data_IF_519919756436
#
_entry.id   IF_519919756436
#
_cell.length_a   1.000
_cell.length_b   1.000
_cell.length_c   1.000
_cell.angle_alpha   90.00
_cell.angle_beta   90.00
_cell.angle_gamma   90.00
#
_symmetry.space_group_name_H-M   'P 1'
#
loop_
_entity.id
_entity.type
_entity.pdbx_description
1 polymer ?
#
# COMPACT_ATOMS: atom_id res chain seq x y z
N UNK A 1 -18.33 15.41 -17.96
CA UNK A 1 -17.72 14.85 -16.40
C UNK A 1 -19.21 13.78 -16.35
N UNK A 2 -19.40 13.34 -15.08
CA UNK A 2 -20.33 12.73 -14.91
C UNK A 2 -21.56 13.19 -14.74
N UNK A 3 -21.75 14.41 -14.99
CA UNK A 3 -23.56 15.07 -14.69
C UNK A 3 -24.36 15.12 -16.23
N UNK A 4 -23.57 15.00 -17.21
CA UNK A 4 -23.74 14.91 -18.97
C UNK A 4 -23.85 13.80 -19.49
N UNK A 5 -23.91 12.85 -18.72
CA UNK A 5 -23.83 11.16 -19.51
C UNK A 5 -24.92 10.66 -20.36
N UNK A 6 -26.12 12.01 -20.36
CA UNK A 6 -27.54 11.20 -20.71
C UNK A 6 -28.02 12.52 -21.93
N UNK A 7 -27.83 13.58 -21.26
CA UNK A 7 -27.99 14.90 -21.50
C UNK A 7 -27.45 15.95 -20.59
N UNK A 8 -27.54 16.94 -20.83
CA UNK A 8 -27.61 18.64 -20.75
C UNK A 8 -27.40 18.35 -18.80
N UNK A 9 -26.59 18.28 -18.35
CA UNK A 9 -26.23 18.23 -16.69
C UNK A 9 -25.75 19.54 -15.99
N UNK A 10 -25.94 19.68 -14.56
CA UNK A 10 -25.39 20.67 -14.08
C UNK A 10 -24.60 20.00 -13.04
N UNK A 11 -23.32 20.69 -12.44
CA UNK A 11 -22.63 20.62 -11.89
C UNK A 11 -21.98 21.68 -10.77
N UNK A 12 -22.89 21.44 -9.35
CA UNK A 12 -22.30 22.04 -8.15
C UNK A 12 -21.34 22.41 -7.71
N UNK A 13 -20.07 22.95 -7.25
CA UNK A 13 -18.85 22.97 -6.78
C UNK A 13 -18.86 23.54 -5.66
N UNK A 14 -18.17 23.12 -4.07
CA UNK A 14 -18.28 23.89 -3.25
C UNK A 14 -17.18 24.59 -3.00
N UNK A 15 -16.81 24.69 -4.45
CA UNK A 15 -15.22 25.58 -4.12
C UNK A 15 -15.63 26.53 -5.35
N UNK A 16 -14.65 28.31 -4.88
CA UNK A 16 -14.66 28.90 -6.09
C UNK A 16 -13.94 28.70 -7.16
N UNK A 17 -14.43 29.65 -8.17
CA UNK A 17 -13.49 29.45 -9.63
C UNK A 17 -12.40 29.29 -9.09
N UNK A 18 -11.97 30.62 -8.92
CA UNK A 18 -10.44 30.84 -8.66
C UNK A 18 -9.59 30.04 -7.71
N UNK A 19 -9.97 29.19 -6.62
CA UNK A 19 -9.36 28.32 -6.62
C UNK A 19 -9.40 27.22 -7.29
N UNK A 20 -10.11 26.64 -7.99
CA UNK A 20 -9.70 25.54 -9.44
C UNK A 20 -9.54 26.19 -10.03
N UNK A 21 -9.10 27.10 -10.62
CA UNK A 21 -8.08 27.50 -11.74
C UNK A 21 -6.73 28.10 -11.18
N UNK A 22 -6.56 28.09 -10.14
CA UNK A 22 -4.83 28.74 -9.28
C UNK A 22 -4.69 28.30 -8.20
N UNK A 23 -5.44 27.10 -7.73
CA UNK A 23 -4.90 26.52 -6.30
C UNK A 23 -5.14 24.83 -6.61
N UNK A 24 -5.74 24.68 -7.36
CA UNK A 24 -5.52 23.23 -8.36
C UNK A 24 -4.66 22.52 -8.88
N UNK A 25 -3.99 21.35 -8.83
CA UNK A 25 -3.28 20.84 -9.33
C UNK A 25 -3.70 20.25 -10.79
N UNK A 26 -3.16 20.77 -11.73
CA UNK A 26 -4.02 20.37 -13.21
C UNK A 26 -4.17 18.63 -13.22
N UNK A 27 -3.63 17.73 -12.49
CA UNK A 27 -3.58 16.83 -12.66
C UNK A 27 -3.25 16.26 -11.69
N UNK A 28 -3.52 14.98 -10.99
CA UNK A 28 -2.98 13.80 -10.12
C UNK A 28 -1.95 13.55 -10.08
N UNK A 29 -0.74 13.38 -9.10
CA UNK A 29 0.33 12.69 -9.13
C UNK A 29 0.03 11.54 -9.02
N UNK A 30 1.36 10.93 -9.82
CA UNK A 30 0.73 9.22 -9.83
C UNK A 30 0.99 8.52 -8.82
N UNK A 31 0.25 7.49 -8.90
CA UNK A 31 0.16 6.41 -7.60
C UNK A 31 1.67 6.05 -6.56
N UNK A 32 2.36 5.65 -8.07
CA UNK A 32 3.96 5.12 -7.82
C UNK A 32 4.91 6.01 -6.89
N UNK A 33 4.65 6.98 -6.88
CA UNK A 33 5.56 8.75 -6.27
C UNK A 33 4.45 8.92 -5.04
N UNK A 34 3.47 8.29 -4.58
CA UNK A 34 2.67 8.66 -3.35
C UNK A 34 2.17 7.72 -2.76
N UNK A 35 3.02 6.34 -2.79
CA UNK A 35 2.49 5.39 -1.85
C UNK A 35 4.08 4.49 -1.40
N UNK A 36 3.87 3.74 -0.35
CA UNK A 36 5.08 2.76 0.52
C UNK A 36 5.30 1.73 -0.75
N UNK A 37 6.48 1.63 -1.26
CA UNK A 37 6.87 0.58 -2.07
C UNK A 37 7.26 -0.72 -1.61
N UNK A 38 7.22 -1.38 -0.83
CA UNK A 38 7.60 -2.59 -0.32
C UNK A 38 6.83 -3.56 -0.98
N UNK A 39 5.64 -3.53 -0.94
CA UNK A 39 5.10 -4.65 -1.81
C UNK A 39 5.06 -4.38 -3.06
N UNK A 40 5.30 -3.77 -3.56
CA UNK A 40 5.66 -3.64 -5.34
C UNK A 40 6.95 -3.82 -5.12
N UNK A 41 8.14 -3.84 -4.31
CA UNK A 41 9.48 -3.96 -4.68
C UNK A 41 9.73 -5.41 -4.46
N UNK A 42 8.90 -5.86 -3.53
CA UNK A 42 8.61 -7.54 -3.24
C UNK A 42 8.27 -8.68 -4.27
N UNK A 43 7.12 -7.63 -5.28
CA UNK A 43 6.48 -8.55 -6.34
C UNK A 43 7.33 -8.22 -7.71
N UNK A 44 8.05 -7.21 -7.70
CA UNK A 44 8.83 -6.95 -8.54
C UNK A 44 10.20 -7.52 -8.84
N UNK A 45 10.89 -8.01 -7.70
CA UNK A 45 12.08 -9.00 -7.12
C UNK A 45 11.06 -10.61 -7.73
N UNK A 46 10.08 -10.72 -7.13
CA UNK A 46 9.70 -11.77 -7.56
C UNK A 46 9.75 -12.06 -8.84
N UNK A 47 9.47 -11.16 -9.59
CA UNK A 47 8.88 -11.59 -11.23
C UNK A 47 10.44 -11.87 -11.90
N UNK A 48 11.63 -11.14 -11.04
CA UNK A 48 13.01 -11.57 -11.18
C UNK A 48 13.77 -10.24 -11.85
N UNK A 49 13.17 -9.04 -11.81
CA UNK A 49 13.75 -7.78 -11.93
C UNK A 49 14.20 -7.64 -10.63
N UNK A 50 16.02 -7.52 -10.78
CA UNK A 50 16.72 -7.05 -9.98
C UNK A 50 17.66 -5.72 -10.12
N UNK A 51 17.29 -5.05 -11.07
CA UNK A 51 17.56 -3.76 -11.32
C UNK A 51 16.19 -2.82 -11.42
N UNK A 52 16.16 -2.16 -10.54
CA UNK A 52 14.47 -1.80 -10.11
C UNK A 52 14.84 0.35 -10.27
N UNK A 53 16.38 0.47 -10.70
CA UNK A 53 17.17 1.81 -10.64
C UNK A 53 16.58 2.26 -12.32
N UNK A 54 17.22 1.52 -12.78
CA UNK A 54 16.75 1.47 -14.53
C UNK A 54 15.67 0.76 -14.90
N UNK A 55 14.61 0.40 -13.82
CA UNK A 55 13.44 -0.33 -14.58
C UNK A 55 12.62 0.85 -15.54
N UNK A 56 11.98 0.46 -16.66
CA UNK A 56 11.23 1.54 -17.19
C UNK A 56 9.42 1.51 -16.69
N UNK A 57 9.65 2.69 -15.54
CA UNK A 57 8.71 3.10 -14.74
C UNK A 57 8.15 4.19 -15.63
N UNK A 58 6.73 4.48 -16.54
CA UNK A 58 6.37 5.67 -17.01
C UNK A 58 6.89 6.54 -16.06
N UNK A 59 6.09 6.79 -14.79
CA UNK A 59 6.37 7.62 -13.97
C UNK A 59 7.60 7.39 -12.84
N UNK A 60 8.56 7.68 -13.00
CA UNK A 60 9.47 6.82 -12.06
C UNK A 60 9.40 7.02 -10.57
N UNK A 61 9.01 6.40 -9.10
CA UNK A 61 9.34 7.10 -8.15
C UNK A 61 10.59 7.51 -7.57
N UNK A 62 10.68 8.39 -6.65
CA UNK A 62 11.82 8.86 -6.39
C UNK A 62 12.59 7.75 -5.51
N UNK A 63 13.67 8.07 -5.66
CA UNK A 63 15.13 6.82 -5.54
C UNK A 63 15.32 6.66 -4.16
N UNK A 64 15.10 7.95 -3.10
CA UNK A 64 14.58 7.71 -1.80
C UNK A 64 14.21 6.66 -1.11
N UNK A 65 12.73 6.52 -1.64
CA UNK A 65 11.48 5.62 -1.66
C UNK A 65 11.82 3.86 -1.97
N UNK A 66 12.12 4.01 -3.07
CA UNK A 66 13.07 2.82 -3.74
C UNK A 66 14.14 2.31 -2.63
N UNK A 67 14.96 2.82 -2.13
CA UNK A 67 15.92 2.41 -1.01
C UNK A 67 15.46 2.25 0.33
N UNK A 68 14.29 2.74 0.83
CA UNK A 68 13.20 2.85 2.04
C UNK A 68 12.56 1.68 2.08
N UNK A 69 11.79 1.21 0.73
CA UNK A 69 11.19 0.16 0.65
C UNK A 69 12.00 -1.07 0.31
N UNK A 70 13.11 -1.38 -0.11
CA UNK A 70 14.34 -2.23 -0.09
C UNK A 70 15.28 -2.69 1.16
N UNK A 71 15.33 -1.42 2.03
CA UNK A 71 15.58 -1.86 3.50
C UNK A 71 14.93 -2.38 4.49
N UNK A 72 13.29 -2.10 4.37
CA UNK A 72 12.16 -2.39 5.26
C UNK A 72 12.13 -4.10 4.88
N UNK A 73 12.37 -4.44 3.33
CA UNK A 73 12.31 -5.61 3.26
C UNK A 73 13.57 -6.62 3.36
N UNK A 74 14.77 -5.88 3.44
CA UNK A 74 15.69 -6.31 4.29
C UNK A 74 15.87 -6.34 5.48
N UNK A 75 15.15 -5.75 6.19
CA UNK A 75 14.57 -5.73 7.88
C UNK A 75 13.92 -6.98 7.54
N UNK A 76 12.90 -7.55 7.29
CA UNK A 76 11.77 -8.29 7.11
C UNK A 76 12.73 -9.61 7.02
N UNK A 77 13.96 -9.59 6.94
CA UNK A 77 14.62 -10.89 6.29
C UNK A 77 13.78 -11.19 4.75
N UNK A 78 13.60 -10.56 3.74
CA UNK A 78 13.12 -10.90 2.82
C UNK A 78 13.67 -10.60 1.57
N UNK A 79 14.74 -9.86 1.11
CA UNK A 79 15.84 -10.04 0.57
C UNK A 79 17.41 -10.18 2.03
N UNK A 80 18.43 -10.53 0.99
CA UNK A 80 19.67 -10.86 1.63
C UNK A 80 20.83 -9.34 1.22
N UNK A 81 21.75 -9.62 1.77
CA UNK A 81 22.93 -8.37 1.69
C UNK A 81 23.33 -7.97 0.70
N UNK A 82 22.70 -8.65 -0.88
CA UNK A 82 23.25 -8.72 -2.07
C UNK A 82 21.78 -7.96 -2.87
N UNK A 83 20.61 -8.27 -1.95
CA UNK A 83 19.26 -7.48 -2.05
C UNK A 83 18.47 -8.70 -2.98
N UNK A 84 18.60 -9.52 -3.28
CA UNK A 84 18.15 -10.67 -4.10
C UNK A 84 17.04 -11.32 -3.30
N UNK A 85 15.81 -11.96 -3.62
CA UNK A 85 14.93 -12.96 -3.00
C UNK A 85 15.30 -13.88 -2.08
N UNK A 86 15.69 -13.68 -0.87
CA UNK A 86 15.18 -14.72 0.30
C UNK A 86 14.27 -16.38 -0.21
N UNK A 87 14.48 -17.34 1.01
CA UNK A 87 13.30 -18.05 0.12
C UNK A 87 12.20 -17.80 1.40
N UNK A 88 12.51 -17.08 2.43
CA UNK A 88 11.18 -16.32 3.21
C UNK A 88 10.83 -15.16 2.60
N UNK A 89 11.21 -14.31 1.69
CA UNK A 89 10.70 -13.35 0.42
C UNK A 89 10.24 -13.89 -0.67
N UNK A 90 10.48 -14.99 -0.93
CA UNK A 90 9.12 -16.07 -2.24
C UNK A 90 8.20 -16.25 -1.51
N UNK A 91 8.25 -16.74 -0.46
CA UNK A 91 7.14 -17.43 0.03
C UNK A 91 5.96 -16.07 0.27
N UNK A 92 6.52 -14.95 1.18
CA UNK A 92 6.11 -13.53 1.22
C UNK A 92 5.42 -12.75 0.33
N UNK A 93 6.04 -13.34 -0.99
CA UNK A 93 5.57 -12.63 -1.99
C UNK A 93 4.05 -13.43 -2.80
N UNK A 94 4.13 -14.49 -2.44
CA UNK A 94 2.77 -15.49 -2.53
C UNK A 94 1.32 -15.26 -1.92
N UNK A 95 1.70 -14.16 -1.10
CA UNK A 95 0.44 -13.42 -0.23
C UNK A 95 0.24 -12.16 -0.76
N UNK A 96 -1.22 -12.11 -0.81
CA UNK A 96 -1.55 -10.78 -1.19
C UNK A 96 -2.09 -9.63 -0.18
N UNK A 97 -0.70 -9.64 0.41
CA UNK A 97 -0.88 -8.63 1.68
C UNK A 97 0.65 -7.92 1.98
N UNK A 98 0.62 -6.93 2.93
CA UNK A 98 1.53 -6.46 3.08
C UNK A 98 2.88 -6.98 3.68
N UNK A 99 3.48 -7.17 3.15
CA UNK A 99 5.44 -7.69 3.60
C UNK A 99 5.65 -7.79 4.81
N UNK A 100 5.24 -7.04 5.70
CA UNK A 100 5.17 -7.13 7.68
C UNK A 100 4.15 -7.97 7.85
N UNK A 101 2.83 -8.16 7.66
CA UNK A 101 1.98 -8.92 7.68
C UNK A 101 2.09 -10.47 6.99
N UNK A 102 2.46 -10.91 6.34
CA UNK A 102 3.19 -12.11 5.55
C UNK A 102 4.30 -12.60 6.28
N UNK A 103 5.29 -11.68 6.81
CA UNK A 103 6.06 -12.19 8.03
C UNK A 103 5.91 -12.51 8.80
N UNK A 104 4.54 -11.91 9.96
CA UNK A 104 4.05 -12.23 11.08
C UNK A 104 2.88 -13.48 10.79
N UNK A 105 2.79 -13.65 9.66
CA UNK A 105 1.64 -15.06 9.57
C UNK A 105 2.68 -16.18 9.52
N UNK A 106 3.92 -15.76 8.51
CA UNK A 106 5.26 -16.82 8.57
C UNK A 106 5.42 -17.23 9.63
N UNK A 107 5.70 -16.41 10.64
CA UNK A 107 6.70 -16.29 11.70
C UNK A 107 5.58 -16.95 12.81
N UNK A 108 4.25 -17.10 12.62
CA UNK A 108 3.49 -17.88 13.89
C UNK A 108 3.32 -19.50 13.52
N UNK A 109 4.00 -19.58 12.46
CA UNK A 109 3.37 -21.01 12.21
C UNK A 109 4.65 -21.77 12.77
N UNK A 110 5.60 -21.20 12.90
CA UNK A 110 7.01 -21.74 13.75
C UNK A 110 6.60 -21.13 15.59
N UNK A 111 5.83 -20.68 15.89
CA UNK A 111 5.65 -20.27 16.95
C UNK A 111 4.29 -20.86 17.52
N UNK A 112 3.83 -21.86 16.92
CA UNK A 112 2.34 -22.51 16.80
C UNK A 112 1.10 -21.44 17.38
N UNK A 113 1.35 -20.36 16.80
CA UNK A 113 0.05 -19.54 17.24
C UNK A 113 -0.29 -19.11 15.88
N UNK A 114 -0.59 -19.65 14.82
CA UNK A 114 -0.57 -19.48 13.56
C UNK A 114 -2.55 -18.92 13.88
N UNK A 115 -3.39 -19.99 14.34
CA UNK A 115 -4.78 -19.32 14.60
C UNK A 115 -4.83 -18.01 14.85
N UNK A 116 -4.64 -17.51 15.67
CA UNK A 116 -4.79 -16.43 16.42
C UNK A 116 -4.21 -15.60 15.22
N UNK A 117 -3.01 -15.31 15.15
CA UNK A 117 -2.30 -14.65 14.29
C UNK A 117 -3.02 -14.17 12.81
N UNK A 118 -3.33 -15.40 12.41
CA UNK A 118 -4.33 -15.20 10.91
C UNK A 118 -5.96 -14.71 11.00
N UNK A 119 -6.26 -15.02 12.57
CA UNK A 119 -7.56 -13.90 12.76
C UNK A 119 -7.21 -12.59 12.83
N UNK A 120 -6.13 -11.82 13.73
CA UNK A 120 -5.57 -10.85 14.09
C UNK A 120 -5.30 -10.24 12.26
N UNK A 121 -4.76 -10.82 11.53
CA UNK A 121 -3.86 -10.44 10.19
C UNK A 121 -5.66 -9.99 9.52
N UNK A 122 -6.53 -10.80 9.45
CA UNK A 122 -7.70 -10.45 8.50
C UNK A 122 -8.63 -9.66 9.11
N UNK A 123 -8.45 -9.49 10.35
CA UNK A 123 -8.93 -8.11 10.85
C UNK A 123 -8.43 -6.61 11.00
N UNK A 124 -7.08 -6.71 10.87
CA UNK A 124 -6.63 -5.83 10.23
C UNK A 124 -6.36 -4.91 8.76
N UNK A 125 -6.78 -5.85 7.84
CA UNK A 125 -7.28 -5.92 6.40
C UNK A 125 -8.74 -5.08 6.07
N UNK A 126 -9.45 -5.13 7.30
CA UNK A 126 -11.23 -4.82 6.99
C UNK A 126 -10.73 -3.15 7.37
N UNK A 127 -11.66 -2.57 7.08
CA UNK A 127 -11.94 -0.73 7.97
C UNK A 127 -12.64 -1.08 9.57
N UNK A 128 -11.98 -0.47 10.55
CA UNK A 128 -12.30 -0.54 11.67
C UNK A 128 -13.50 -0.93 11.72
N UNK A 129 -14.05 -1.68 12.73
CA UNK A 129 -15.08 -2.21 13.29
C UNK A 129 -15.93 -1.74 14.22
N UNK A 130 -14.75 -0.89 14.80
CA UNK A 130 -15.59 -0.20 16.13
C UNK A 130 -16.39 0.99 15.29
N UNK A 131 -18.04 1.27 15.79
CA UNK A 131 -18.52 2.13 15.68
C UNK A 131 -18.91 2.90 16.83
N UNK A 132 -18.42 4.26 16.56
CA UNK A 132 -18.33 5.27 18.04
C UNK A 132 -19.03 6.64 17.37
N UNK A 133 -20.19 6.77 17.74
CA UNK A 133 -20.95 7.74 16.80
C UNK A 133 -20.66 9.36 17.92
N UNK A 134 -21.22 9.86 17.47
CA UNK A 134 -20.62 11.24 18.09
C UNK A 134 -21.41 11.75 19.21
N UNK A 135 -22.85 11.26 19.32
CA UNK A 135 -23.80 11.45 20.33
C UNK A 135 -23.73 10.63 21.61
N UNK A 136 -23.32 9.32 21.53
CA UNK A 136 -23.13 8.15 22.30
C UNK A 136 -21.76 7.36 22.79
N UNK A 137 -20.70 8.46 22.34
CA UNK A 137 -19.50 7.66 22.90
C UNK A 137 -19.65 6.63 24.33
N UNK A 138 -19.67 7.67 25.08
CA UNK A 138 -19.90 6.85 26.68
C UNK A 138 -20.62 5.41 26.66
N UNK A 139 -21.34 5.22 25.75
CA UNK A 139 -22.14 3.78 25.34
C UNK A 139 -21.27 2.74 24.43
N UNK A 140 -20.46 3.75 23.72
CA UNK A 140 -19.74 2.71 22.74
C UNK A 140 -18.39 2.32 23.08
N UNK A 141 -17.85 3.08 24.26
CA UNK A 141 -16.33 2.68 25.02
C UNK A 141 -16.67 1.65 25.91
#
# INVERSE_FOLDING_TARGET
GRAGRTGPGKCYRLYTQEAFENEMLPTSVPEIQRTNLSTTVLILKAMGINDLINFDFMDPPPVQTLIAAMESLYMLSALDDEGLLTKLGRLMAEFPIDPSLSKMLLTAIDLGCADEIMTITSMIQVQNVFYRPKEKQAQAD
#
